data_IF_392702700427
#
_entry.id   IF_392702700427
#
_cell.length_a   1.000
_cell.length_b   1.000
_cell.length_c   1.000
_cell.angle_alpha   90.00
_cell.angle_beta   90.00
_cell.angle_gamma   90.00
#
_symmetry.space_group_name_H-M   'P 1'
#
loop_
_entity.id
_entity.type
_entity.pdbx_description
1 polymer ?
#
# COMPACT_ATOMS: atom_id res chain seq x y z
N UNK A 1 0.70 -6.80 6.75
CA UNK A 1 -0.51 -6.26 6.29
C UNK A 1 -1.89 -7.03 6.97
N UNK A 2 -2.90 -5.95 7.22
CA UNK A 2 -4.34 -6.04 8.18
C UNK A 2 -4.64 -5.72 7.01
N UNK A 3 -6.02 -6.32 7.30
CA UNK A 3 -7.52 -6.54 6.27
C UNK A 3 -8.49 -6.36 7.28
N UNK A 4 -8.96 -5.07 7.24
CA UNK A 4 -10.54 -4.85 8.49
C UNK A 4 -11.61 -4.63 7.86
N UNK A 5 -12.56 -5.52 8.48
CA UNK A 5 -13.93 -5.21 8.11
C UNK A 5 -15.13 -4.91 8.87
N UNK A 6 -15.48 -3.60 8.67
CA UNK A 6 -16.33 -2.94 8.87
C UNK A 6 -17.71 -3.48 9.04
N UNK A 7 -18.41 -3.98 10.01
CA UNK A 7 -19.98 -4.60 10.25
C UNK A 7 -20.86 -3.40 11.01
N UNK A 8 -21.76 -3.93 10.85
CA UNK A 8 -23.24 -3.01 11.50
C UNK A 8 -23.97 -4.17 12.08
N UNK A 9 -24.12 -3.69 13.32
CA UNK A 9 -24.99 -4.76 13.63
C UNK A 9 -26.81 -4.71 13.41
N UNK A 10 -27.55 -4.97 13.25
CA UNK A 10 -29.08 -5.46 13.02
C UNK A 10 -29.45 -6.00 14.53
N UNK A 11 -30.26 -5.08 15.08
CA UNK A 11 -30.66 -5.10 16.30
C UNK A 11 -32.75 -5.52 15.89
N UNK A 12 -33.32 -6.03 16.89
CA UNK A 12 -34.68 -5.77 17.00
C UNK A 12 -35.41 -5.78 17.99
N UNK A 13 -36.58 -4.75 18.34
CA UNK A 13 -36.90 -4.66 19.60
C UNK A 13 -37.27 -5.60 20.37
N UNK A 14 -37.73 -6.54 19.83
CA UNK A 14 -37.84 -8.45 20.59
C UNK A 14 -36.72 -8.68 21.43
N UNK A 15 -35.46 -8.61 21.07
CA UNK A 15 -34.60 -9.16 21.66
C UNK A 15 -33.82 -8.23 22.12
N UNK A 16 -34.10 -6.60 22.15
CA UNK A 16 -33.02 -5.68 23.31
C UNK A 16 -31.62 -5.04 22.24
N UNK A 17 -30.59 -5.27 22.92
CA UNK A 17 -29.85 -5.07 22.21
C UNK A 17 -28.71 -6.05 21.68
N UNK A 18 -29.59 -7.51 21.89
CA UNK A 18 -28.48 -8.82 21.11
C UNK A 18 -28.38 -8.70 19.47
N UNK A 19 -27.37 -8.59 18.97
CA UNK A 19 -27.44 -8.28 17.33
C UNK A 19 -28.08 -9.82 17.05
N UNK A 20 -29.31 -9.37 16.18
CA UNK A 20 -29.44 -10.90 14.69
C UNK A 20 -28.74 -10.83 13.90
N UNK A 21 -28.10 -10.24 13.51
CA UNK A 21 -27.17 -10.45 12.25
C UNK A 21 -26.56 -8.89 12.09
N UNK A 22 -25.27 -9.59 11.50
CA UNK A 22 -24.14 -8.48 11.05
C UNK A 22 -24.27 -8.29 10.14
N UNK A 23 -24.20 -6.96 9.44
CA UNK A 23 -23.72 -6.65 7.91
C UNK A 23 -22.49 -6.02 7.63
N UNK A 24 -21.56 -6.70 6.33
CA UNK A 24 -20.48 -5.84 6.08
C UNK A 24 -20.55 -4.84 5.24
N UNK A 25 -20.26 -3.80 5.85
CA UNK A 25 -20.60 -1.95 5.57
C UNK A 25 -19.21 -1.42 4.38
N UNK A 26 -18.20 -2.45 4.57
CA UNK A 26 -16.47 -2.00 3.80
C UNK A 26 -15.75 -2.86 4.30
N UNK A 27 -14.39 -2.87 3.62
CA UNK A 27 -13.55 -3.20 3.88
C UNK A 27 -11.86 -1.83 3.79
N UNK A 28 -11.21 -2.11 4.68
CA UNK A 28 -10.05 -1.87 4.54
C UNK A 28 -8.55 -2.37 4.22
N UNK A 29 -7.65 -2.32 3.49
CA UNK A 29 -6.35 -2.83 3.57
C UNK A 29 -5.54 -2.21 3.52
N UNK A 30 -4.71 -2.25 4.76
CA UNK A 30 -3.14 -1.55 4.46
C UNK A 30 -2.04 -2.26 4.79
N UNK A 31 -0.91 -1.94 4.43
CA UNK A 31 0.14 -2.97 3.99
C UNK A 31 1.50 -1.85 4.38
N UNK A 32 2.30 -2.48 5.43
CA UNK A 32 3.61 -1.89 6.24
C UNK A 32 4.86 -2.14 5.27
N UNK A 33 5.15 -1.68 4.65
CA UNK A 33 6.72 -1.75 3.99
C UNK A 33 8.05 -1.31 4.36
N UNK A 34 9.00 -2.35 5.02
CA UNK A 34 10.15 -1.73 5.26
C UNK A 34 11.07 -1.74 3.58
N UNK A 35 11.31 -0.62 3.62
CA UNK A 35 12.76 -0.57 2.14
C UNK A 35 14.22 0.13 2.83
N UNK A 36 14.83 -0.82 2.40
CA UNK A 36 16.27 -0.96 2.97
C UNK A 36 17.08 0.20 2.29
N UNK A 37 16.97 -0.04 0.82
CA UNK A 37 17.38 1.20 -0.33
C UNK A 37 16.86 2.38 0.17
N UNK A 38 18.14 3.89 -0.36
CA UNK A 38 17.93 4.75 -0.12
C UNK A 38 18.00 5.64 -1.94
N UNK A 39 17.22 4.58 -2.77
CA UNK A 39 17.26 5.63 -4.27
C UNK A 39 16.01 6.30 -4.08
N UNK A 40 16.60 7.18 -4.19
CA UNK A 40 15.96 9.05 -4.35
C UNK A 40 14.55 8.89 -5.55
N UNK A 41 15.04 7.76 -6.80
CA UNK A 41 13.73 7.72 -7.23
C UNK A 41 12.70 7.51 -6.51
N UNK A 42 13.11 5.52 -5.98
CA UNK A 42 12.50 5.12 -5.26
C UNK A 42 11.60 6.29 -4.19
N UNK A 43 11.78 7.41 -3.62
CA UNK A 43 11.70 8.33 -2.57
C UNK A 43 10.99 8.95 -3.48
N UNK A 44 10.81 9.07 -4.35
CA UNK A 44 9.93 9.85 -5.62
C UNK A 44 8.23 9.39 -5.71
N UNK A 45 8.49 8.38 -5.72
CA UNK A 45 7.04 7.21 -6.05
C UNK A 45 6.49 6.80 -4.95
N UNK A 46 7.14 6.80 -3.32
CA UNK A 46 6.81 6.44 -2.43
C UNK A 46 5.77 7.42 -1.43
N UNK A 47 6.92 9.33 -1.83
CA UNK A 47 6.11 10.00 -1.08
C UNK A 47 4.78 10.70 -2.28
N UNK A 48 3.60 10.83 -1.98
CA UNK A 48 2.95 11.42 -2.73
C UNK A 48 3.30 12.87 -3.49
N UNK A 49 3.53 13.25 -4.66
CA UNK A 49 3.28 14.59 -4.97
C UNK A 49 4.94 14.51 -4.81
N UNK A 50 6.00 13.99 -4.69
CA UNK A 50 7.29 14.37 -4.72
C UNK A 50 7.35 13.78 -6.22
N UNK A 51 8.62 15.26 -6.46
CA UNK A 51 9.52 14.86 -7.70
C UNK A 51 10.96 14.73 -7.77
N UNK A 52 11.16 14.26 -8.45
CA UNK A 52 12.91 13.35 -8.77
C UNK A 52 13.50 14.24 -9.92
N UNK A 53 14.00 15.04 -9.15
CA UNK A 53 14.80 16.12 -10.06
C UNK A 53 16.28 15.89 -10.11
N UNK A 54 17.25 15.69 -11.90
CA UNK A 54 18.08 15.31 -11.94
C UNK A 54 18.98 16.69 -12.89
N UNK A 55 20.22 17.17 -12.17
CA UNK A 55 20.92 18.22 -12.78
C UNK A 55 20.84 17.85 -14.01
N UNK A 56 20.91 19.15 -15.33
CA UNK A 56 20.86 19.09 -16.54
C UNK A 56 22.38 18.80 -16.69
N UNK A 57 23.10 19.72 -16.17
CA UNK A 57 24.74 19.88 -16.43
C UNK A 57 25.52 19.02 -15.58
N UNK A 58 25.32 18.12 -14.10
CA UNK A 58 25.77 17.19 -13.65
C UNK A 58 24.93 16.34 -13.03
N UNK A 59 24.96 15.43 -14.09
CA UNK A 59 23.76 14.03 -14.03
C UNK A 59 24.08 13.21 -12.65
N UNK A 60 25.15 13.59 -11.69
CA UNK A 60 25.20 12.56 -10.93
C UNK A 60 24.64 13.77 -9.48
N UNK A 61 24.41 14.68 -9.38
CA UNK A 61 23.81 15.82 -8.56
C UNK A 61 22.25 15.15 -8.98
N UNK A 62 21.56 14.66 -7.85
CA UNK A 62 19.83 14.20 -7.85
C UNK A 62 19.30 14.89 -6.41
N UNK A 63 18.52 14.97 -6.69
CA UNK A 63 17.39 15.70 -5.21
C UNK A 63 15.64 15.11 -5.46
N UNK A 64 15.21 14.77 -4.55
CA UNK A 64 13.76 14.04 -4.33
C UNK A 64 13.27 15.52 -3.90
N UNK A 65 12.21 16.33 -4.01
CA UNK A 65 11.49 17.25 -3.63
C UNK A 65 10.23 17.26 -3.02
N UNK A 66 10.49 16.78 -2.02
CA UNK A 66 8.95 16.88 -1.01
C UNK A 66 8.22 17.99 -1.01
N UNK A 67 7.00 18.02 -2.10
CA UNK A 67 5.70 19.05 -2.43
C UNK A 67 4.65 18.75 -0.75
N UNK A 68 4.17 19.99 -1.10
CA UNK A 68 2.70 19.83 -0.07
C UNK A 68 1.52 20.03 -1.06
N UNK A 69 1.01 18.13 -1.75
CA UNK A 69 0.37 18.11 -2.31
C UNK A 69 -1.24 18.02 -1.60
N UNK A 70 -1.58 19.14 -1.15
CA UNK A 70 -3.35 19.43 -0.72
C UNK A 70 -4.25 19.34 -1.67
N UNK A 71 -5.48 19.08 -1.59
CA UNK A 71 -6.08 18.33 -2.23
C UNK A 71 -5.64 17.14 -3.39
N UNK A 72 -4.76 16.61 -3.54
CA UNK A 72 -4.24 15.94 -4.04
C UNK A 72 -5.08 14.33 -4.01
N UNK A 73 -5.43 13.81 -5.26
CA UNK A 73 -6.11 12.47 -5.30
C UNK A 73 -5.51 10.99 -5.57
N UNK A 74 -5.00 10.36 -3.87
CA UNK A 74 -4.43 9.48 -3.84
C UNK A 74 -4.45 8.61 -4.71
N UNK A 75 -6.02 8.15 -5.31
CA UNK A 75 -6.52 6.97 -5.97
C UNK A 75 -5.84 7.36 -7.65
N UNK A 76 -6.48 8.40 -8.13
CA UNK A 76 -6.52 8.71 -9.63
C UNK A 76 -4.61 9.16 -10.23
N UNK A 77 -3.78 9.52 -8.70
CA UNK A 77 -2.98 10.05 -9.04
C UNK A 77 -1.41 9.08 -8.74
N UNK A 78 -1.50 8.65 -7.79
CA UNK A 78 -0.61 7.65 -7.24
C UNK A 78 -0.75 6.21 -6.77
N UNK A 79 -1.98 5.99 -6.83
CA UNK A 79 -2.49 4.05 -7.03
C UNK A 79 -1.53 3.45 -7.80
N UNK A 80 -1.12 2.42 -7.58
CA UNK A 80 0.02 1.59 -8.38
C UNK A 80 -0.45 -0.15 -8.03
N UNK A 81 -0.65 -0.82 -8.68
CA UNK A 81 -0.35 -2.00 -8.31
C UNK A 81 0.91 -2.41 -7.84
N UNK A 82 0.50 -3.08 -6.32
CA UNK A 82 1.42 -3.62 -5.16
C UNK A 82 1.02 -4.95 -5.41
N UNK A 83 2.60 -5.64 -5.71
CA UNK A 83 2.59 -7.15 -5.87
C UNK A 83 3.79 -7.57 -4.65
N UNK A 84 3.59 -8.54 -4.06
CA UNK A 84 4.55 -8.61 -3.13
C UNK A 84 4.24 -10.98 -3.59
N UNK A 85 5.30 -11.29 -3.11
CA UNK A 85 6.17 -12.73 -3.83
C UNK A 85 6.58 -12.71 -3.06
N UNK A 86 6.62 -14.14 -2.20
CA UNK A 86 7.43 -15.06 -1.09
C UNK A 86 8.60 -14.81 -1.75
N UNK A 87 10.30 -14.80 -0.41
CA UNK A 87 11.44 -15.29 -0.91
C UNK A 87 11.90 -16.30 -0.25
N UNK A 88 12.27 -16.93 -0.33
CA UNK A 88 13.39 -17.92 0.32
C UNK A 88 14.71 -18.06 0.06
N UNK A 89 15.66 -17.53 1.64
CA UNK A 89 16.97 -16.97 0.99
C UNK A 89 17.72 -16.48 -0.48
N UNK A 90 16.92 -15.36 -0.44
CA UNK A 90 17.08 -14.61 -1.65
C UNK A 90 16.52 -14.76 -2.88
N UNK A 91 15.78 -16.00 -3.08
CA UNK A 91 15.20 -16.75 -4.23
C UNK A 91 13.85 -16.40 -4.08
N UNK A 92 12.99 -15.54 -5.42
CA UNK A 92 11.61 -15.36 -5.09
C UNK A 92 11.03 -16.42 -5.90
N UNK A 93 10.22 -16.75 -5.48
CA UNK A 93 8.93 -18.13 -5.29
C UNK A 93 9.02 -17.88 -6.72
N UNK A 94 8.47 -19.09 -7.29
CA UNK A 94 7.93 -18.99 -8.58
C UNK A 94 6.61 -19.71 -8.85
N UNK A 95 5.79 -20.19 -7.68
CA UNK A 95 4.51 -20.51 -7.26
C UNK A 95 3.94 -19.33 -7.22
N UNK A 96 2.61 -19.41 -8.38
CA UNK A 96 1.46 -18.67 -7.96
C UNK A 96 0.84 -18.04 -6.94
N UNK A 97 0.78 -19.55 -6.29
CA UNK A 97 -0.27 -19.13 -5.12
C UNK A 97 0.44 -18.55 -3.79
N UNK A 98 1.84 -18.47 -4.39
CA UNK A 98 2.87 -17.64 -3.09
C UNK A 98 2.78 -15.93 -3.63
N UNK A 99 1.50 -15.41 -4.05
CA UNK A 99 1.63 -13.98 -4.31
C UNK A 99 0.92 -13.48 -3.88
N UNK A 100 0.46 -12.45 -3.49
CA UNK A 100 -0.25 -11.26 -2.85
C UNK A 100 0.09 -10.22 -3.99
N UNK A 101 -1.62 -9.67 -4.15
CA UNK A 101 -1.68 -8.60 -4.74
C UNK A 101 -2.80 -7.26 -4.51
N UNK A 102 -2.60 -6.18 -4.51
CA UNK A 102 -3.43 -5.13 -4.44
C UNK A 102 -3.24 -4.78 -5.82
N UNK A 103 -5.08 -4.29 -6.51
CA UNK A 103 -4.68 -4.02 -7.37
C UNK A 103 -4.06 -2.25 -7.66
N UNK A 104 -5.22 -1.69 -6.83
CA UNK A 104 -4.87 0.28 -6.45
C UNK A 104 -4.09 -0.31 -5.08
N UNK A 105 -3.12 0.20 -5.26
CA UNK A 105 -2.60 0.59 -3.59
C UNK A 105 -1.93 2.30 -3.89
N UNK A 106 -2.31 3.22 -2.53
CA UNK A 106 -0.94 4.51 -3.29
C UNK A 106 -0.50 4.38 -1.31
N UNK A 107 0.58 4.76 -1.26
CA UNK A 107 0.91 5.30 -0.43
C UNK A 107 0.49 6.38 0.35
N UNK A 108 -0.38 6.46 1.51
CA UNK A 108 -0.99 7.05 2.56
C UNK A 108 -0.35 6.71 3.99
N UNK A 109 -0.28 8.47 4.96
CA UNK A 109 0.02 7.96 5.71
C UNK A 109 1.96 8.39 6.31
N UNK A 110 2.57 7.84 7.08
CA UNK A 110 3.62 8.47 7.78
C UNK A 110 4.89 7.18 6.90
N UNK A 111 5.60 8.23 6.75
CA UNK A 111 6.97 7.45 6.27
C UNK A 111 7.77 7.97 7.43
N UNK A 112 8.63 6.90 7.78
CA UNK A 112 9.83 7.06 9.10
C UNK A 112 10.76 6.34 8.44
N UNK A 113 11.33 7.12 9.23
CA UNK A 113 13.11 6.81 8.92
C UNK A 113 13.98 6.96 10.18
N UNK A 114 14.76 6.35 10.66
CA UNK A 114 15.78 6.56 11.34
C UNK A 114 17.37 6.38 11.05
N UNK A 115 17.95 7.40 11.49
CA UNK A 115 19.52 7.18 11.09
C UNK A 115 20.47 6.60 12.46
N UNK A 116 21.01 5.38 12.18
CA UNK A 116 21.41 5.30 13.46
C UNK A 116 23.08 4.63 12.84
N UNK A 117 24.25 5.11 13.73
CA UNK A 117 25.26 4.80 13.24
C UNK A 117 25.39 3.18 12.90
N UNK A 118 25.08 2.23 14.01
CA UNK A 118 24.85 0.74 13.80
C UNK A 118 24.04 -0.30 12.91
N UNK A 119 22.98 0.44 12.93
CA UNK A 119 21.67 0.13 12.28
C UNK A 119 22.12 0.55 10.52
N UNK A 120 21.19 -0.37 9.76
CA UNK A 120 21.06 -0.12 8.23
C UNK A 120 19.70 1.02 8.00
N UNK A 121 19.84 2.06 7.53
CA UNK A 121 18.41 2.78 6.90
C UNK A 121 17.54 2.32 6.49
N UNK A 122 16.65 2.14 7.37
CA UNK A 122 14.94 1.25 7.01
C UNK A 122 14.27 2.68 6.71
N UNK A 123 13.70 2.62 5.70
CA UNK A 123 12.34 3.19 5.42
C UNK A 123 11.10 2.33 5.72
N UNK A 124 10.08 2.80 6.40
CA UNK A 124 8.71 2.05 6.42
C UNK A 124 7.98 3.12 6.08
N UNK A 125 6.66 3.06 4.91
CA UNK A 125 6.37 3.34 4.49
C UNK A 125 4.70 2.27 4.42
N UNK A 126 3.29 2.84 4.73
CA UNK A 126 2.24 1.95 5.00
C UNK A 126 1.78 2.47 3.47
N UNK A 127 1.38 1.62 2.80
CA UNK A 127 -0.03 1.45 2.08
C UNK A 127 -1.32 1.42 2.03
N UNK A 128 -2.23 1.80 1.29
CA UNK A 128 -3.73 1.62 1.63
C UNK A 128 -3.82 0.99 0.20
N UNK A 129 -4.93 0.22 -0.03
CA UNK A 129 -5.51 -0.52 -1.00
C UNK A 129 -7.17 0.17 -1.35
N UNK A 130 -7.42 0.90 -2.71
CA UNK A 130 -8.52 1.23 -2.90
C UNK A 130 -9.15 0.41 -3.90
N UNK A 131 -10.09 -0.01 -3.54
CA UNK A 131 -11.03 -0.76 -4.67
C UNK A 131 -10.88 -0.62 -6.12
N UNK A 132 -10.70 -1.38 -7.02
CA UNK A 132 -11.04 -1.16 -8.91
C UNK A 132 -11.92 -1.23 -9.68
N UNK A 133 -12.58 -0.36 -9.62
CA UNK A 133 -13.45 -0.09 -10.52
C UNK A 133 -13.58 -1.37 -11.79
N UNK A 134 -12.53 -1.51 -12.17
CA UNK A 134 -12.50 -2.29 -13.54
C UNK A 134 -12.56 -3.67 -13.08
N UNK A 135 -12.46 -4.15 -11.66
CA UNK A 135 -12.38 -5.45 -11.39
C UNK A 135 -13.45 -5.76 -9.66
N UNK A 136 -14.71 -5.42 -10.78
CA UNK A 136 -15.60 -5.52 -9.09
C UNK A 136 -15.88 -4.82 -8.01
N UNK A 137 -14.93 -3.74 -8.18
CA UNK A 137 -14.18 -2.84 -7.02
C UNK A 137 -13.37 -4.45 -5.80
N UNK A 138 -12.80 -4.57 -6.15
CA UNK A 138 -11.85 -6.17 -5.86
C UNK A 138 -10.69 -4.96 -5.13
N UNK A 139 -10.33 -5.20 -3.68
CA UNK A 139 -9.08 -4.62 -3.09
C UNK A 139 -7.58 -4.98 -3.41
N UNK A 140 -7.85 -6.43 -3.86
CA UNK A 140 -6.77 -7.22 -4.12
C UNK A 140 -6.94 -9.10 -4.40
N UNK A 141 -6.16 -9.75 -4.90
CA UNK A 141 -6.32 -11.06 -4.73
C UNK A 141 -5.11 -11.85 -3.75
N UNK A 142 -4.99 -12.95 -3.13
CA UNK A 142 -4.24 -13.94 -2.95
C UNK A 142 -4.30 -15.18 -3.67
N UNK A 143 -2.93 -14.89 -4.58
CA UNK A 143 -3.29 -16.35 -5.22
C UNK A 143 -2.56 -16.34 -6.31
N UNK A 144 -2.93 -17.43 -7.39
CA UNK A 144 -3.07 -17.03 -8.70
C UNK A 144 -4.02 -16.57 -9.57
N UNK A 145 -3.73 -15.09 -9.62
CA UNK A 145 -4.93 -14.64 -10.66
C UNK A 145 -5.76 -15.00 -11.42
N UNK A 146 -5.18 -16.27 -12.16
CA UNK A 146 -5.53 -16.78 -13.36
C UNK A 146 -6.68 -18.16 -12.96
N UNK A 147 -6.80 -18.06 -11.77
CA UNK A 147 -7.49 -19.27 -11.21
C UNK A 147 -8.86 -19.15 -11.04
N UNK A 148 -10.18 -19.54 -11.50
CA UNK A 148 -10.97 -18.98 -12.37
C UNK A 148 -12.11 -20.19 -11.41
#
# INVERSE_FOLDING_TARGET
MIVDTMTVNVTTDQFGLTPMKQIVVGRTATIRCPFAETDLLLMSKIVPGASHVIDAVTSTKKKTVINTPIGRDLLSADAVSLRITKAIAGVVSSNSNDKFRFYKAAPSGRIETSFSIENQRIWTVDFTAFPDSTRSFDLGVFGDETAA
#
